data_IF_391203851641
#
_entry.id   IF_391203851641
#
_cell.length_a   1.000
_cell.length_b   1.000
_cell.length_c   1.000
_cell.angle_alpha   90.00
_cell.angle_beta   90.00
_cell.angle_gamma   90.00
#
_symmetry.space_group_name_H-M   'P 1'
#
loop_
_entity.id
_entity.type
_entity.pdbx_description
1 polymer ?
#
# COMPACT_ATOMS: atom_id res chain seq x y z
N UNK A 1 56.29 2.32 -18.94
CA UNK A 1 55.09 3.14 -18.57
C UNK A 1 53.67 2.38 -19.05
N UNK A 2 53.27 1.75 -18.03
CA UNK A 2 51.97 1.01 -18.25
C UNK A 2 50.86 1.64 -17.50
N UNK A 3 49.54 2.47 -18.14
CA UNK A 3 48.86 3.18 -17.75
C UNK A 3 47.68 2.31 -17.11
N UNK A 4 47.49 2.14 -16.29
CA UNK A 4 46.49 1.50 -15.38
C UNK A 4 45.23 2.19 -15.48
N UNK A 5 44.05 1.51 -15.98
CA UNK A 5 42.72 2.25 -16.31
C UNK A 5 41.72 1.50 -15.19
N UNK A 6 41.28 2.39 -14.08
CA UNK A 6 40.77 2.17 -13.25
C UNK A 6 39.46 2.28 -13.94
N UNK A 7 38.64 1.49 -14.00
CA UNK A 7 37.39 1.06 -14.37
C UNK A 7 36.64 1.48 -13.01
N UNK A 8 36.04 2.07 -12.84
CA UNK A 8 34.70 2.76 -11.38
C UNK A 8 33.24 2.07 -11.76
N UNK A 9 32.96 0.80 -11.45
CA UNK A 9 32.14 0.28 -11.11
C UNK A 9 31.38 0.96 -10.11
N UNK A 10 30.13 2.10 -10.87
CA UNK A 10 29.23 2.62 -9.99
C UNK A 10 28.41 1.24 -9.91
N UNK A 11 28.04 1.01 -8.49
CA UNK A 11 27.24 0.17 -8.31
C UNK A 11 25.89 0.99 -7.45
N UNK A 12 24.81 0.89 -9.01
CA UNK A 12 24.02 1.67 -8.34
C UNK A 12 23.12 0.66 -7.08
N UNK A 13 23.24 1.20 -5.83
CA UNK A 13 22.18 1.22 -5.18
C UNK A 13 20.79 1.11 -5.25
N UNK A 14 20.31 -0.33 -5.55
CA UNK A 14 18.99 -0.04 -6.07
C UNK A 14 18.12 0.24 -4.25
N UNK A 15 17.41 1.26 -3.84
CA UNK A 15 16.98 1.70 -2.97
C UNK A 15 15.44 0.27 -2.44
N UNK A 16 15.93 -0.25 -1.57
CA UNK A 16 14.89 -1.38 -1.24
C UNK A 16 13.03 -1.08 -1.58
N UNK A 17 11.91 -1.80 -2.01
CA UNK A 17 11.01 -1.13 -1.93
C UNK A 17 10.25 -1.71 -0.48
N UNK A 18 9.50 -0.39 -0.30
CA UNK A 18 8.87 -0.17 0.66
C UNK A 18 7.74 -0.96 0.86
N UNK A 19 7.40 -1.63 1.64
CA UNK A 19 5.77 -1.84 2.36
C UNK A 19 5.37 -1.31 3.20
N UNK A 20 4.34 -0.19 2.97
CA UNK A 20 4.22 0.89 4.28
C UNK A 20 2.81 -0.19 5.03
N UNK A 21 3.69 0.39 6.38
CA UNK A 21 2.12 -0.02 7.13
C UNK A 21 1.42 0.96 7.83
N UNK A 22 0.10 0.81 7.03
CA UNK A 22 -1.23 1.43 7.27
C UNK A 22 -1.18 1.53 8.68
N UNK A 23 -0.60 2.88 9.48
CA UNK A 23 -1.12 2.89 10.96
C UNK A 23 -2.53 2.88 11.32
N UNK A 24 -3.62 3.40 10.77
CA UNK A 24 -4.75 3.41 11.24
C UNK A 24 -5.81 2.65 10.50
N UNK A 25 -5.07 1.26 10.59
CA UNK A 25 -6.22 0.65 9.76
C UNK A 25 -8.08 0.83 9.94
N UNK A 26 -7.92 0.56 11.66
CA UNK A 26 -9.33 0.33 12.00
C UNK A 26 -9.52 1.43 12.48
N UNK A 27 -8.94 2.73 12.56
CA UNK A 27 -9.29 3.96 13.01
C UNK A 27 -9.68 4.69 11.43
N UNK A 28 -11.34 5.46 11.98
CA UNK A 28 -11.74 6.54 11.16
C UNK A 28 -12.22 7.75 11.64
N UNK A 29 -12.08 8.84 10.98
CA UNK A 29 -13.02 9.83 11.34
C UNK A 29 -14.23 10.36 10.11
N UNK A 30 -15.64 10.15 10.76
CA UNK A 30 -16.85 10.69 10.44
C UNK A 30 -17.16 11.44 10.93
N UNK A 31 -17.82 12.55 9.88
CA UNK A 31 -18.61 13.35 10.74
C UNK A 31 -19.57 13.00 11.14
N UNK A 32 -20.92 14.09 12.43
CA UNK A 32 -21.60 13.54 12.93
C UNK A 32 -22.37 14.31 13.52
N UNK A 33 -23.53 14.30 13.45
CA UNK A 33 -24.66 15.44 13.91
C UNK A 33 -25.17 14.96 14.98
N UNK A 34 -25.15 16.16 16.02
CA UNK A 34 -25.50 15.47 17.54
C UNK A 34 -26.96 15.95 17.66
N UNK A 35 -27.86 16.80 17.07
CA UNK A 35 -28.90 17.11 17.10
C UNK A 35 -30.01 15.62 16.93
N UNK A 36 -29.52 14.74 15.96
CA UNK A 36 -29.98 13.51 15.80
C UNK A 36 -29.58 12.22 17.75
N UNK A 37 -31.30 12.07 17.90
CA UNK A 37 -31.26 11.06 18.82
C UNK A 37 -29.70 10.02 19.29
N UNK A 38 -29.55 9.07 18.01
CA UNK A 38 -29.09 8.44 17.90
C UNK A 38 -27.72 8.66 17.09
N UNK A 39 -27.47 9.76 17.21
CA UNK A 39 -25.84 10.18 16.22
C UNK A 39 -25.08 9.31 16.61
N UNK A 40 -24.69 8.92 17.79
CA UNK A 40 -23.35 7.59 18.26
C UNK A 40 -23.47 6.49 17.40
N UNK A 41 -23.95 5.68 17.41
CA UNK A 41 -24.98 4.68 16.58
C UNK A 41 -24.57 4.70 14.83
N UNK A 42 -25.32 5.83 14.48
CA UNK A 42 -24.64 6.34 13.15
C UNK A 42 -23.36 6.10 12.74
N UNK A 43 -23.12 7.33 13.87
CA UNK A 43 -21.48 7.24 13.42
C UNK A 43 -20.79 6.41 13.75
N UNK A 44 -20.66 5.15 14.45
CA UNK A 44 -20.47 3.86 14.57
C UNK A 44 -20.53 3.27 13.56
N UNK A 45 -21.86 2.87 12.80
CA UNK A 45 -22.70 2.77 11.75
C UNK A 45 -21.42 3.06 10.22
N UNK A 46 -21.59 4.31 10.45
CA UNK A 46 -20.56 5.18 9.17
C UNK A 46 -18.82 4.42 9.24
N UNK A 47 -18.59 4.67 10.50
CA UNK A 47 -17.44 4.04 10.92
C UNK A 47 -16.82 2.99 10.36
N UNK A 48 -17.80 1.48 10.68
CA UNK A 48 -17.78 0.17 10.68
C UNK A 48 -17.58 0.32 8.96
N UNK A 49 -18.49 0.80 8.67
CA UNK A 49 -18.66 0.81 6.94
C UNK A 49 -17.18 0.91 6.06
N UNK A 50 -16.99 2.22 6.38
CA UNK A 50 -15.40 2.60 5.81
C UNK A 50 -14.28 1.30 6.51
N UNK A 51 -14.64 1.06 7.60
CA UNK A 51 -13.34 0.61 8.22
C UNK A 51 -13.29 -1.21 7.40
N UNK A 52 -14.60 -1.62 7.01
CA UNK A 52 -14.78 -2.94 6.67
C UNK A 52 -14.72 -2.97 4.95
N UNK A 53 -14.72 -1.26 3.91
CA UNK A 53 -14.13 -1.02 3.11
C UNK A 53 -12.14 -0.93 2.89
N UNK A 54 -11.89 -0.54 3.90
CA UNK A 54 -10.52 -0.24 4.12
C UNK A 54 -9.68 -1.80 4.12
N UNK A 55 -10.14 -2.65 5.31
CA UNK A 55 -9.33 -3.65 5.37
C UNK A 55 -10.12 -5.18 4.41
N UNK A 56 -11.11 -5.21 4.23
CA UNK A 56 -11.23 -5.79 2.53
C UNK A 56 -10.92 -5.61 1.55
N UNK A 57 -10.60 -4.23 1.23
CA UNK A 57 -10.30 -3.99 0.36
C UNK A 57 -11.53 -3.80 -0.67
N UNK A 58 -12.05 -4.05 -0.40
CA UNK A 58 -13.48 -4.38 -1.48
C UNK A 58 -14.55 -3.17 -1.53
N UNK A 59 -15.07 -1.99 -2.53
CA UNK A 59 -15.85 -0.87 -2.01
C UNK A 59 -17.07 -1.52 -1.72
N UNK A 60 -17.71 -3.06 -2.19
CA UNK A 60 -19.09 -3.94 -1.62
C UNK A 60 -18.91 -3.71 -0.73
N UNK A 61 -17.76 -4.21 0.16
CA UNK A 61 -18.15 -4.40 2.01
C UNK A 61 -18.93 -3.62 2.74
N UNK A 62 -19.09 -2.60 1.91
CA UNK A 62 -20.02 -1.61 2.48
C UNK A 62 -21.46 -2.08 2.80
N UNK A 63 -21.95 -2.49 1.60
CA UNK A 63 -23.47 -3.31 1.90
C UNK A 63 -23.34 -4.97 1.16
N UNK A 64 -22.53 -5.65 1.80
CA UNK A 64 -22.62 -6.78 1.69
C UNK A 64 -23.30 -7.42 2.97
N UNK A 65 -24.43 -8.00 2.57
CA UNK A 65 -25.30 -8.76 3.29
C UNK A 65 -25.06 -9.51 3.85
N UNK A 66 -23.82 -10.53 4.06
CA UNK A 66 -22.88 -11.65 4.54
C UNK A 66 -22.33 -10.95 5.82
N UNK A 67 -22.83 -9.21 5.80
CA UNK A 67 -21.63 -8.21 7.08
C UNK A 67 -22.83 -8.10 7.63
N UNK A 68 -24.19 -7.99 7.61
CA UNK A 68 -25.04 -7.23 8.20
C UNK A 68 -24.93 -7.33 9.89
N UNK A 69 -24.88 -8.99 10.65
CA UNK A 69 -24.57 -8.83 11.34
C UNK A 69 -23.21 -7.92 12.32
N UNK A 70 -22.65 -7.56 11.55
CA UNK A 70 -21.53 -6.84 12.09
C UNK A 70 -22.18 -5.33 12.49
N UNK A 71 -23.25 -4.73 11.62
CA UNK A 71 -23.65 -3.64 12.18
C UNK A 71 -25.33 -3.77 13.02
N UNK A 72 -25.71 -4.81 13.63
CA UNK A 72 -26.65 -5.16 14.33
C UNK A 72 -26.13 -4.15 16.31
N UNK A 73 -25.35 -4.38 16.41
CA UNK A 73 -24.15 -3.95 17.49
C UNK A 73 -23.10 -3.72 17.38
N UNK A 74 -22.83 -2.23 16.67
CA UNK A 74 -21.49 -2.35 15.82
C UNK A 74 -20.27 -1.40 17.27
N UNK A 75 -21.52 -1.16 18.19
CA UNK A 75 -20.62 -0.63 19.63
C UNK A 75 -19.16 -1.27 20.38
N UNK A 76 -20.24 -2.65 20.27
CA UNK A 76 -19.20 -3.68 20.76
C UNK A 76 -17.71 -3.90 20.19
N UNK A 77 -17.73 -3.90 18.93
CA UNK A 77 -16.60 -3.44 18.27
C UNK A 77 -15.68 -2.94 18.19
N UNK A 78 -16.08 -1.17 19.28
CA UNK A 78 -15.42 0.29 19.31
C UNK A 78 -14.27 -0.14 20.39
N UNK A 79 -12.97 0.12 19.92
CA UNK A 79 -11.95 -0.26 21.19
C UNK A 79 -12.10 1.30 22.61
N UNK A 80 -12.37 2.07 21.39
CA UNK A 80 -12.32 3.92 21.58
C UNK A 80 -12.74 4.94 20.59
N UNK A 81 -13.12 6.13 21.20
CA UNK A 81 -13.22 6.98 20.66
C UNK A 81 -13.02 8.75 21.02
N UNK A 82 -12.53 9.22 20.54
CA UNK A 82 -12.19 10.92 20.42
C UNK A 82 -13.07 11.80 19.87
N UNK A 83 -13.22 12.86 20.21
CA UNK A 83 -13.93 13.89 19.36
C UNK A 83 -13.11 14.82 18.78
N UNK A 84 -13.27 14.81 17.32
CA UNK A 84 -12.45 15.78 16.39
C UNK A 84 -12.63 17.27 16.66
N UNK A 85 -12.62 18.09 15.60
CA UNK A 85 -12.72 19.40 15.41
C UNK A 85 -14.08 19.09 14.64
N UNK A 86 -14.61 20.32 14.31
CA UNK A 86 -15.89 20.34 13.09
C UNK A 86 -16.47 19.11 13.15
N UNK A 87 -17.50 19.09 14.01
CA UNK A 87 -18.46 18.07 14.51
C UNK A 87 -17.91 16.42 13.81
N UNK A 88 -16.88 16.41 14.38
CA UNK A 88 -16.23 14.65 13.93
C UNK A 88 -15.93 13.98 14.82
N UNK A 89 -16.45 12.78 15.17
CA UNK A 89 -15.68 11.39 15.91
C UNK A 89 -15.20 11.00 15.47
N UNK A 90 -13.76 10.95 15.72
CA UNK A 90 -12.61 9.39 15.59
C UNK A 90 -13.07 8.45 16.27
N UNK A 91 -13.12 7.38 15.85
CA UNK A 91 -14.01 5.81 15.88
C UNK A 91 -12.46 4.25 16.03
N UNK A 92 -11.82 4.35 17.11
CA UNK A 92 -10.79 2.83 16.58
C UNK A 92 -11.84 1.82 17.25
N UNK A 93 -11.84 0.53 16.33
CA UNK A 93 -12.51 -0.71 16.58
C UNK A 93 -11.24 -2.21 16.84
N UNK A 94 -11.87 -2.68 17.07
CA UNK A 94 -10.63 -3.93 17.65
C UNK A 94 -10.65 -4.92 16.15
N UNK A 95 -9.78 -4.30 15.83
CA UNK A 95 -9.11 -5.07 14.72
C UNK A 95 -9.23 -6.43 14.48
N UNK A 96 -8.62 -7.25 15.78
CA UNK A 96 -8.64 -8.73 15.71
C UNK A 96 -10.39 -9.10 15.67
N UNK A 97 -11.24 -8.45 16.31
CA UNK A 97 -12.67 -8.88 16.28
C UNK A 97 -13.16 -8.52 14.72
N UNK A 98 -12.86 -7.66 14.32
CA UNK A 98 -13.19 -7.48 13.00
C UNK A 98 -12.79 -8.21 12.02
N UNK A 99 -11.25 -8.45 11.86
CA UNK A 99 -10.69 -9.58 11.28
C UNK A 99 -10.82 -11.36 11.23
N UNK A 100 -11.79 -11.57 12.78
CA UNK A 100 -12.24 -12.88 13.12
C UNK A 100 -13.38 -12.91 12.13
N UNK A 101 -14.56 -12.17 12.41
CA UNK A 101 -16.15 -11.90 11.73
C UNK A 101 -16.10 -11.95 10.31
N UNK A 102 -14.58 -11.48 9.36
CA UNK A 102 -14.94 -11.38 8.45
C UNK A 102 -14.25 -12.65 7.80
N UNK A 103 -13.27 -13.18 8.68
CA UNK A 103 -12.81 -14.82 8.03
C UNK A 103 -13.92 -15.76 8.41
N UNK A 104 -14.98 -15.89 9.26
CA UNK A 104 -15.93 -16.20 9.53
C UNK A 104 -17.03 -15.89 8.38
N UNK A 105 -17.11 -14.78 7.64
CA UNK A 105 -18.35 -14.57 6.67
C UNK A 105 -17.23 -15.02 5.49
N UNK A 106 -16.41 -15.88 5.72
CA UNK A 106 -15.59 -16.07 4.19
C UNK A 106 -15.30 -14.84 3.67
N UNK A 107 -14.76 -13.51 4.24
CA UNK A 107 -14.56 -12.47 3.66
C UNK A 107 -12.91 -12.43 3.79
N UNK A 108 -12.19 -12.08 2.80
CA UNK A 108 -10.39 -11.71 2.29
C UNK A 108 -10.55 -10.59 3.07
N UNK A 109 -9.27 -10.85 4.31
CA UNK A 109 -9.00 -9.35 4.56
C UNK A 109 -7.60 -9.11 4.27
N UNK A 110 -7.72 -8.10 3.81
CA UNK A 110 -6.09 -7.36 3.10
C UNK A 110 -5.51 -6.32 4.57
N UNK A 111 -4.18 -7.35 4.76
CA UNK A 111 -3.67 -6.62 6.18
C UNK A 111 -3.29 -5.43 6.51
N UNK A 112 -2.44 -5.03 7.22
CA UNK A 112 -1.87 -3.26 7.26
C UNK A 112 -0.60 -3.00 6.56
N UNK A 113 0.11 -4.06 6.07
CA UNK A 113 0.98 -4.00 5.00
C UNK A 113 1.05 -3.85 3.94
N UNK A 114 1.01 -2.65 3.01
CA UNK A 114 0.66 -2.97 1.77
C UNK A 114 1.78 -2.17 0.99
N UNK A 115 1.70 -2.51 -0.17
CA UNK A 115 2.96 -2.01 -1.48
C UNK A 115 2.52 -0.54 -1.18
N UNK A 116 3.60 -0.16 -1.57
CA UNK A 116 3.40 2.04 -1.69
C UNK A 116 2.89 2.28 -3.06
N UNK A 117 2.25 2.72 -3.56
CA UNK A 117 1.11 3.43 -4.97
C UNK A 117 2.16 4.44 -5.23
N UNK A 118 3.11 4.79 -6.52
CA UNK A 118 4.03 6.05 -6.78
C UNK A 118 2.71 6.32 -8.09
N UNK A 119 2.39 7.41 -7.60
CA UNK A 119 1.60 8.29 -8.83
C UNK A 119 2.30 9.38 -9.43
N UNK A 120 2.45 8.89 -10.96
CA UNK A 120 2.68 10.11 -12.17
C UNK A 120 1.62 10.60 -12.63
N UNK A 121 1.44 11.57 -12.43
CA UNK A 121 0.12 12.64 -13.17
C UNK A 121 0.56 13.59 -13.97
N UNK A 122 -0.08 13.38 -15.35
CA UNK A 122 0.21 14.10 -16.43
C UNK A 122 -1.56 15.26 -16.76
N UNK A 123 -0.96 16.33 -16.44
CA UNK A 123 -2.38 17.18 -16.72
C UNK A 123 -1.77 17.67 -17.69
N UNK A 124 -2.81 18.15 -19.33
CA UNK A 124 -2.59 19.01 -20.36
C UNK A 124 -4.10 20.46 -19.78
N UNK A 125 -3.85 21.17 -19.00
CA UNK A 125 -4.67 22.50 -19.18
C UNK A 125 -5.45 23.26 -20.16
N UNK A 126 -4.59 22.58 -21.66
CA UNK A 126 -5.08 24.09 -22.57
C UNK A 126 -4.01 24.96 -23.06
N UNK A 127 -4.03 25.43 -24.03
CA UNK A 127 -3.31 26.67 -24.33
C UNK A 127 -1.52 26.14 -24.34
N UNK A 128 -1.02 25.24 -24.21
CA UNK A 128 0.29 25.04 -24.00
C UNK A 128 0.73 24.82 -22.21
N UNK A 129 -0.05 24.70 -21.37
CA UNK A 129 0.10 24.70 -20.17
C UNK A 129 -0.16 23.45 -19.65
N UNK A 130 1.30 22.51 -19.50
CA UNK A 130 1.43 21.00 -19.04
C UNK A 130 2.29 20.81 -18.05
N UNK A 131 1.82 20.02 -17.33
CA UNK A 131 2.51 19.70 -16.21
C UNK A 131 2.63 18.19 -15.65
N UNK A 132 3.54 17.97 -14.54
CA UNK A 132 3.52 16.43 -13.90
C UNK A 132 3.27 17.35 -12.59
N UNK A 133 2.59 16.63 -11.90
CA UNK A 133 2.25 16.93 -10.78
C UNK A 133 3.20 16.13 -9.47
N UNK A 134 3.81 17.44 -8.88
CA UNK A 134 4.64 17.03 -7.78
C UNK A 134 4.20 16.27 -6.50
N UNK A 135 4.55 15.92 -5.85
CA UNK A 135 4.21 16.23 -4.20
C UNK A 135 4.56 17.61 -3.74
N UNK A 136 3.51 17.87 -2.69
CA UNK A 136 3.61 19.25 -1.61
C UNK A 136 5.06 19.08 -1.62
N UNK A 137 5.02 20.53 -1.42
CA UNK A 137 7.11 20.94 -1.44
C UNK A 137 6.79 20.95 0.75
N UNK A 138 7.73 20.79 1.50
CA UNK A 138 7.45 20.40 2.68
C UNK A 138 7.32 22.34 3.01
N UNK A 139 6.71 22.69 3.69
CA UNK A 139 6.71 24.26 4.03
C UNK A 139 8.26 24.49 4.49
N UNK A 140 8.50 25.19 3.57
CA UNK A 140 10.04 26.29 4.47
C UNK A 140 10.35 26.11 5.52
N UNK A 141 11.03 25.34 6.52
CA UNK A 141 11.31 25.58 7.63
C UNK A 141 10.96 27.24 8.53
N UNK A 142 9.91 27.33 9.26
CA UNK A 142 9.58 29.02 9.58
C UNK A 142 10.49 30.09 9.48
N UNK A 143 10.61 30.89 8.58
CA UNK A 143 10.99 32.20 8.00
C UNK A 143 11.59 32.51 9.78
N UNK A 144 12.66 33.18 9.64
CA UNK A 144 13.66 33.82 10.74
C UNK A 144 12.62 34.95 10.79
N UNK A 145 12.57 35.00 12.49
CA UNK A 145 11.63 36.25 12.70
C UNK A 145 12.10 37.58 12.08
N UNK A 146 11.62 38.13 11.00
CA UNK A 146 11.98 39.74 10.78
C UNK A 146 11.69 39.51 8.90
N UNK A 147 11.16 38.72 8.38
CA UNK A 147 10.88 38.62 7.13
C UNK A 147 9.18 38.81 7.18
N UNK A 148 8.69 40.19 6.85
CA UNK A 148 7.13 40.17 6.38
C UNK A 148 6.77 39.33 5.49
N UNK A 149 5.88 37.89 5.70
CA UNK A 149 5.90 37.04 4.95
C UNK A 149 4.42 37.61 4.32
N UNK A 150 4.07 38.59 3.44
CA UNK A 150 2.86 38.60 3.02
C UNK A 150 1.92 37.82 2.87
N UNK A 151 1.21 37.66 3.39
CA UNK A 151 -0.49 36.26 2.84
C UNK A 151 -0.26 36.15 2.04
N UNK A 152 -0.23 34.53 1.28
CA UNK A 152 0.22 34.56 0.00
C UNK A 152 -1.66 34.95 -0.43
N UNK A 153 -1.46 35.91 -1.64
CA UNK A 153 -2.82 35.91 -2.05
C UNK A 153 -3.27 35.04 -2.57
N UNK A 154 -4.49 35.29 -2.99
CA UNK A 154 -5.66 33.93 -3.71
C UNK A 154 -5.10 33.83 -5.09
N UNK A 155 -3.98 34.43 -5.88
CA UNK A 155 -3.39 33.81 -6.63
C UNK A 155 -2.14 32.93 -7.12
N UNK A 156 -1.64 32.73 -5.66
CA UNK A 156 -0.51 32.15 -5.58
C UNK A 156 -1.06 30.40 -5.24
N UNK A 157 -2.37 30.23 -4.98
CA UNK A 157 -3.10 28.93 -4.91
C UNK A 157 -2.56 28.12 -5.95
N UNK A 158 -1.51 26.98 -5.40
CA UNK A 158 -1.45 25.98 -6.08
C UNK A 158 -2.42 25.12 -6.84
N UNK A 159 -2.51 25.38 -8.23
CA UNK A 159 -3.98 25.00 -8.64
C UNK A 159 -4.12 23.23 -8.81
N UNK A 160 -2.71 22.64 -8.21
CA UNK A 160 -2.56 21.21 -7.96
C UNK A 160 -2.93 20.21 -6.40
N UNK A 161 -2.87 21.24 -6.24
CA UNK A 161 -3.23 21.08 -4.03
C UNK A 161 -4.32 20.63 -4.48
N UNK A 162 -5.52 20.78 -5.15
CA UNK A 162 -6.89 20.53 -5.41
C UNK A 162 -7.09 18.78 -5.71
N UNK A 163 -6.13 18.80 -6.67
CA UNK A 163 -5.88 17.35 -7.45
C UNK A 163 -5.35 16.64 -6.43
N UNK A 164 -4.16 16.48 -5.69
CA UNK A 164 -3.65 15.76 -4.71
C UNK A 164 -4.28 15.68 -3.32
N UNK A 165 -5.33 16.57 -3.13
CA UNK A 165 -6.20 16.25 -1.97
C UNK A 165 -7.01 15.60 -2.02
N UNK A 166 -7.82 15.40 -3.74
CA UNK A 166 -8.77 14.53 -3.52
C UNK A 166 -8.52 12.93 -3.99
N UNK A 167 -7.06 12.65 -4.75
CA UNK A 167 -6.46 11.66 -4.58
C UNK A 167 -6.12 11.33 -3.03
N UNK A 168 -5.64 11.87 -2.26
CA UNK A 168 -4.90 11.51 -1.27
C UNK A 168 -5.85 11.14 -0.33
N UNK A 169 -7.49 11.72 -0.03
CA UNK A 169 -8.90 11.25 0.63
C UNK A 169 -9.13 9.90 0.26
N UNK A 170 -8.96 9.81 -1.15
CA UNK A 170 -9.75 8.42 -1.59
C UNK A 170 -8.53 7.48 -1.44
N UNK A 171 -7.14 7.34 -1.53
CA UNK A 171 -6.17 6.65 -1.16
C UNK A 171 -6.51 6.71 0.48
N UNK A 172 -6.68 7.41 1.30
CA UNK A 172 -6.81 7.43 2.79
C UNK A 172 -7.87 6.33 3.07
N UNK A 173 -8.97 6.75 2.35
CA UNK A 173 -10.09 6.35 3.08
C UNK A 173 -10.01 4.60 2.45
N UNK A 174 -9.33 4.11 1.03
CA UNK A 174 -9.25 2.57 1.25
C UNK A 174 -7.74 2.10 1.98
N UNK A 175 -7.15 2.96 2.82
CA UNK A 175 -5.87 2.57 3.25
C UNK A 175 -4.73 2.19 2.24
N UNK A 176 -4.63 3.01 0.98
CA UNK A 176 -3.76 2.63 0.16
C UNK A 176 -2.46 3.27 0.31
N UNK A 177 -1.39 2.90 0.69
CA UNK A 177 0.04 4.02 0.73
C UNK A 177 0.06 4.41 -0.85
N UNK A 178 0.35 6.19 -0.37
CA UNK A 178 0.22 6.61 -1.95
C UNK A 178 1.36 7.42 -2.09
N UNK A 179 2.42 7.73 -2.60
CA UNK A 179 3.53 9.12 -2.68
C UNK A 179 3.34 9.22 -4.41
N UNK A 180 3.41 10.49 -4.32
CA UNK A 180 3.99 11.46 -5.45
C UNK A 180 5.16 11.58 -5.66
N UNK A 181 5.59 12.04 -7.23
CA UNK A 181 7.56 11.85 -7.52
C UNK A 181 7.64 13.28 -7.01
N UNK A 182 9.25 13.65 -6.37
CA UNK A 182 9.31 14.80 -6.07
C UNK A 182 9.77 16.03 -7.08
N UNK A 183 9.90 15.48 -8.25
CA UNK A 183 9.98 16.37 -9.52
C UNK A 183 11.31 17.24 -9.69
N UNK A 184 12.35 16.96 -8.49
CA UNK A 184 13.50 17.43 -8.43
C UNK A 184 14.56 17.33 -9.31
N UNK A 185 15.38 17.53 -9.60
CA UNK A 185 16.36 18.07 -10.55
C UNK A 185 16.99 16.15 -11.38
N UNK A 186 16.69 15.10 -10.58
CA UNK A 186 16.82 13.96 -10.84
C UNK A 186 15.70 13.48 -11.45
N UNK A 187 14.45 13.40 -11.09
CA UNK A 187 13.26 12.95 -11.91
C UNK A 187 13.16 14.07 -13.43
N UNK A 188 13.14 15.27 -13.41
CA UNK A 188 12.87 16.32 -14.45
C UNK A 188 14.30 15.53 -15.86
N UNK A 189 15.22 15.21 -15.11
CA UNK A 189 16.27 14.91 -15.91
C UNK A 189 15.80 13.20 -16.27
N UNK A 190 15.21 12.82 -15.98
CA UNK A 190 14.86 11.56 -16.10
C UNK A 190 13.30 11.19 -16.42
N UNK A 191 12.26 11.71 -16.20
CA UNK A 191 11.13 11.60 -17.18
C UNK A 191 10.81 13.51 -17.33
N UNK A 192 10.33 13.24 -18.17
CA UNK A 192 9.73 14.26 -19.07
C UNK A 192 8.20 14.18 -19.01
N UNK A 193 7.11 14.83 -19.40
CA UNK A 193 5.88 15.41 -19.49
C UNK A 193 5.26 14.41 -20.65
N UNK A 194 6.12 14.36 -21.48
CA UNK A 194 5.93 13.63 -22.68
C UNK A 194 5.87 11.81 -22.74
N UNK A 195 6.97 11.60 -21.56
CA UNK A 195 6.83 10.40 -21.26
C UNK A 195 5.65 9.81 -20.84
N UNK A 196 5.28 10.22 -19.35
CA UNK A 196 3.43 10.02 -19.10
C UNK A 196 2.43 10.30 -20.22
N UNK A 197 2.46 11.61 -20.50
CA UNK A 197 1.73 11.61 -21.48
C UNK A 197 1.74 10.64 -22.50
N UNK A 198 2.83 10.38 -23.22
CA UNK A 198 2.46 8.88 -24.47
C UNK A 198 2.70 7.81 -23.97
N UNK A 199 2.74 7.70 -23.07
CA UNK A 199 3.01 5.96 -22.37
C UNK A 199 3.91 5.34 -22.65
N UNK A 200 5.26 6.16 -22.68
CA UNK A 200 6.65 5.69 -22.56
C UNK A 200 7.01 4.78 -21.08
N UNK A 201 6.88 3.65 -20.95
CA UNK A 201 6.98 2.85 -19.82
C UNK A 201 8.25 3.19 -19.31
N UNK A 202 9.24 3.07 -20.21
CA UNK A 202 10.73 2.51 -19.66
C UNK A 202 10.94 3.74 -18.72
N UNK A 203 11.81 4.93 -19.15
CA UNK A 203 12.08 5.99 -18.46
C UNK A 203 11.19 6.10 -16.89
N UNK A 204 9.77 6.15 -17.05
CA UNK A 204 8.81 6.23 -15.79
C UNK A 204 9.33 5.36 -15.30
N UNK A 205 9.39 3.94 -15.35
CA UNK A 205 9.26 2.88 -14.44
C UNK A 205 10.75 2.81 -13.58
N UNK A 206 12.06 3.47 -14.51
CA UNK A 206 13.31 3.57 -13.80
C UNK A 206 13.75 4.91 -13.13
N UNK A 207 12.74 5.68 -13.83
CA UNK A 207 12.47 6.84 -12.76
C UNK A 207 12.12 6.36 -11.09
N UNK A 208 10.85 5.57 -11.01
CA UNK A 208 10.11 5.18 -10.00
C UNK A 208 10.59 4.40 -9.10
N UNK A 209 12.47 3.80 -9.37
CA UNK A 209 12.68 2.57 -8.35
C UNK A 209 13.32 3.38 -7.38
N UNK A 210 13.84 4.62 -7.97
CA UNK A 210 14.19 5.38 -6.52
C UNK A 210 13.32 5.88 -5.43
N UNK A 211 11.85 5.52 -5.36
CA UNK A 211 11.23 5.52 -4.72
C UNK A 211 10.48 4.66 -3.74
N UNK A 212 11.17 2.92 -4.49
CA UNK A 212 11.35 1.99 -3.66
C UNK A 212 9.76 1.65 -3.96
N UNK A 213 8.75 2.12 -4.88
CA UNK A 213 7.39 1.81 -4.61
C UNK A 213 6.90 0.68 -5.67
N UNK A 214 6.23 -0.28 -5.75
CA UNK A 214 6.34 -1.75 -5.84
C UNK A 214 4.93 -1.55 -6.99
N UNK A 215 4.38 -0.77 -6.67
CA UNK A 215 2.99 -0.55 -7.39
C UNK A 215 3.01 1.06 -7.88
N UNK A 216 3.27 0.85 -9.68
CA UNK A 216 3.28 2.72 -9.91
C UNK A 216 1.70 2.91 -11.01
N UNK A 217 0.73 3.76 -10.82
CA UNK A 217 0.11 4.51 -11.55
C UNK A 217 0.21 5.54 -12.12
N UNK A 218 0.40 5.31 -13.62
CA UNK A 218 0.01 6.68 -14.49
C UNK A 218 -1.41 7.21 -14.88
N UNK A 219 -1.17 8.46 -14.83
CA UNK A 219 -2.60 9.23 -14.99
C UNK A 219 -2.34 10.24 -15.86
N UNK A 220 -3.41 10.19 -16.72
CA UNK A 220 -3.21 11.19 -17.83
C UNK A 220 -4.60 11.88 -17.95
N UNK A 221 -4.74 13.57 -17.47
CA UNK A 221 -5.75 14.09 -17.60
C UNK A 221 -5.63 15.24 -18.59
N UNK A 222 -6.90 15.14 -19.61
CA UNK A 222 -7.06 16.73 -20.43
C UNK A 222 -8.16 17.37 -19.33
N UNK A 223 -7.55 18.46 -18.48
CA UNK A 223 -8.39 19.15 -18.45
C UNK A 223 -9.53 19.98 -18.69
N UNK A 224 -9.86 19.52 -20.24
CA UNK A 224 -10.94 20.39 -21.18
C UNK A 224 -12.19 19.15 -20.65
N UNK A 225 -11.90 18.51 -20.21
CA UNK A 225 -13.16 16.98 -19.98
C UNK A 225 -14.35 16.58 -20.29
N UNK A 226 -13.90 16.77 -21.46
CA UNK A 226 -13.85 16.16 -22.61
C UNK A 226 -14.00 14.76 -22.50
N UNK A 227 -12.91 14.03 -22.12
CA UNK A 227 -12.98 12.82 -21.55
C UNK A 227 -12.55 12.61 -20.63
N UNK A 228 -12.55 11.07 -20.03
CA UNK A 228 -12.21 10.78 -18.90
C UNK A 228 -10.87 10.35 -18.64
N UNK A 229 -10.05 10.77 -17.58
CA UNK A 229 -9.11 10.57 -17.62
C UNK A 229 -8.39 8.82 -17.87
N UNK A 230 -7.21 8.83 -18.67
CA UNK A 230 -6.55 7.49 -19.55
C UNK A 230 -5.39 7.20 -17.71
N UNK A 231 -5.71 6.03 -17.96
CA UNK A 231 -4.54 5.33 -16.37
C UNK A 231 -4.04 4.15 -17.32
N UNK A 232 -2.73 3.87 -16.53
CA UNK A 232 -2.12 2.69 -16.80
C UNK A 232 -1.48 2.43 -15.62
N UNK A 233 -2.04 1.13 -14.67
CA UNK A 233 -1.10 0.37 -13.93
C UNK A 233 -0.16 -0.29 -14.23
N UNK A 234 0.61 -0.47 -12.89
CA UNK A 234 1.85 -1.92 -12.97
C UNK A 234 2.06 -2.12 -11.54
N UNK A 235 2.04 -3.60 -11.38
CA UNK A 235 2.49 -4.18 -9.91
C UNK A 235 2.57 -5.50 -10.35
N UNK A 236 3.66 -6.12 -9.55
CA UNK A 236 3.85 -7.81 -9.80
C UNK A 236 3.59 -8.13 -10.96
N UNK A 237 4.45 -7.56 -11.98
CA UNK A 237 4.88 -7.73 -13.49
C UNK A 237 3.50 -7.57 -14.40
N UNK A 238 2.46 -7.39 -14.08
CA UNK A 238 1.04 -7.46 -14.58
C UNK A 238 1.01 -5.96 -15.06
N UNK A 239 0.61 -4.91 -16.60
CA UNK A 239 0.04 -3.82 -16.66
C UNK A 239 -1.49 -3.90 -16.79
N UNK A 240 -2.34 -2.75 -16.69
CA UNK A 240 -3.39 -2.67 -16.73
C UNK A 240 -4.13 -1.46 -16.88
N UNK A 241 -4.60 -0.83 -17.92
CA UNK A 241 -5.05 0.29 -18.65
C UNK A 241 -6.78 0.84 -18.82
N UNK A 242 -7.23 1.64 -18.27
CA UNK A 242 -8.43 1.89 -18.42
C UNK A 242 -8.79 3.27 -18.36
N UNK A 243 -9.84 3.88 -18.39
CA UNK A 243 -10.32 5.53 -17.80
C UNK A 243 -11.49 5.58 -17.38
N UNK A 244 -10.87 6.31 -16.13
CA UNK A 244 -11.98 6.50 -15.40
C UNK A 244 -12.29 8.11 -14.28
N UNK A 245 -12.38 8.14 -13.73
CA UNK A 245 -12.62 9.51 -12.95
C UNK A 245 -11.18 9.05 -12.17
N UNK A 246 -10.89 10.57 -11.30
CA UNK A 246 -9.74 10.36 -10.53
C UNK A 246 -10.10 9.27 -9.18
N UNK A 247 -11.02 9.50 -9.19
CA UNK A 247 -11.68 8.41 -7.71
C UNK A 247 -11.69 7.42 -8.25
N UNK A 248 -12.18 6.93 -8.80
CA UNK A 248 -12.68 5.82 -9.70
C UNK A 248 -11.32 5.07 -9.77
N UNK A 249 -10.36 5.62 -10.80
CA UNK A 249 -8.80 4.72 -10.68
C UNK A 249 -7.93 4.74 -9.49
N UNK A 250 -8.33 5.27 -8.21
CA UNK A 250 -7.22 5.10 -6.93
C UNK A 250 -8.18 4.24 -6.72
N UNK A 251 -9.49 4.15 -6.59
CA UNK A 251 -10.57 2.86 -5.82
C UNK A 251 -10.29 1.57 -6.43
N UNK A 252 -9.99 1.72 -7.81
CA UNK A 252 -9.61 0.55 -8.65
C UNK A 252 -8.47 -0.20 -8.66
N UNK A 253 -7.34 0.80 -8.31
CA UNK A 253 -6.14 0.14 -8.31
C UNK A 253 -6.50 -0.52 -6.45
N UNK A 254 -6.75 -0.02 -5.69
CA UNK A 254 -7.36 -0.80 -4.41
C UNK A 254 -7.94 -2.13 -4.72
N UNK A 255 -9.12 -2.02 -4.91
CA UNK A 255 -9.64 -3.03 -5.42
C UNK A 255 -8.84 -4.25 -6.22
N UNK A 256 -8.25 -3.69 -7.27
CA UNK A 256 -6.94 -4.81 -7.86
C UNK A 256 -5.57 -5.33 -6.87
N UNK A 257 -5.23 -4.68 -6.21
CA UNK A 257 -4.49 -4.56 -4.55
C UNK A 257 -4.82 -5.70 -4.00
N UNK A 258 -6.05 -5.86 -3.68
CA UNK A 258 -6.67 -6.33 -2.43
C UNK A 258 -6.83 -7.92 -3.29
N UNK A 259 -7.44 -7.76 -4.25
CA UNK A 259 -7.73 -9.16 -5.19
C UNK A 259 -6.85 -9.93 -5.32
N UNK A 260 -5.35 -9.29 -4.99
CA UNK A 260 -3.99 -9.88 -5.26
C UNK A 260 -3.29 -10.34 -3.97
N UNK A 261 -3.99 -9.43 -3.24
CA UNK A 261 -2.88 -9.90 -1.71
C UNK A 261 -3.96 -10.15 -0.58
N UNK A 262 -5.13 -9.65 -0.18
CA UNK A 262 -5.98 -9.93 0.20
C UNK A 262 -6.26 -11.57 0.48
N UNK A 263 -5.89 -12.25 1.85
CA UNK A 263 -6.48 -13.47 2.25
C UNK A 263 -7.93 -13.75 2.32
N UNK A 264 -8.48 -14.65 2.10
CA UNK A 264 -9.75 -15.71 2.32
C UNK A 264 -9.81 -16.30 3.45
N UNK A 265 -10.92 -16.36 4.45
CA UNK A 265 -10.64 -17.04 5.69
C UNK A 265 -10.97 -18.54 5.20
N UNK A 266 -11.70 -18.74 4.14
CA UNK A 266 -12.58 -20.32 3.62
C UNK A 266 -11.42 -20.88 2.80
N UNK A 267 -10.09 -20.28 2.45
CA UNK A 267 -9.16 -21.36 1.73
C UNK A 267 -7.99 -22.28 2.74
N UNK A 268 -8.06 -23.59 2.34
CA UNK A 268 -7.38 -24.48 2.76
C UNK A 268 -6.10 -24.13 3.66
N UNK A 269 -5.99 -24.10 5.06
CA UNK A 269 -4.96 -23.94 5.61
C UNK A 269 -4.30 -25.09 4.98
N UNK A 270 -2.66 -24.28 4.99
CA UNK A 270 -1.40 -25.19 4.61
C UNK A 270 -0.65 -24.72 5.43
N UNK A 271 0.61 -25.60 5.70
CA UNK A 271 1.63 -25.17 6.63
C UNK A 271 3.11 -25.03 5.50
N UNK A 272 3.90 -24.51 6.06
CA UNK A 272 4.95 -24.34 5.17
C UNK A 272 6.33 -24.37 6.41
N UNK A 273 7.63 -24.73 6.18
CA UNK A 273 8.66 -24.16 6.57
C UNK A 273 9.31 -23.50 5.84
N UNK A 274 9.56 -21.53 6.83
CA UNK A 274 10.90 -20.86 5.77
C UNK A 274 11.44 -20.81 6.53
N UNK A 275 12.57 -20.51 5.46
CA UNK A 275 14.40 -20.21 6.07
C UNK A 275 14.45 -19.08 5.79
N UNK A 276 14.30 -18.07 6.20
CA UNK A 276 14.99 -16.32 5.98
C UNK A 276 16.33 -16.21 6.53
N UNK A 277 16.96 -16.17 5.02
CA UNK A 277 18.23 -16.05 5.29
C UNK A 277 19.09 -14.56 5.70
N UNK A 278 20.16 -13.69 5.71
CA UNK A 278 20.60 -12.83 5.45
C UNK A 278 20.14 -11.86 7.00
N UNK A 279 20.00 -12.22 7.84
CA UNK A 279 19.30 -11.99 9.19
C UNK A 279 20.48 -12.20 9.79
N UNK A 280 21.49 -10.61 10.20
CA UNK A 280 22.75 -10.85 10.79
C UNK A 280 22.70 -10.37 12.69
N UNK A 281 21.51 -9.81 12.95
CA UNK A 281 21.30 -9.17 14.43
C UNK A 281 19.86 -9.13 14.46
N UNK A 282 19.63 -8.69 16.07
CA UNK A 282 18.44 -9.17 17.12
C UNK A 282 17.66 -7.99 16.33
N UNK A 283 17.64 -6.80 15.80
CA UNK A 283 16.82 -5.74 14.97
C UNK A 283 16.43 -6.68 13.73
N UNK A 284 17.13 -6.54 12.69
CA UNK A 284 16.77 -7.59 11.76
C UNK A 284 15.79 -8.65 11.66
N UNK A 285 15.89 -9.62 13.23
CA UNK A 285 15.06 -10.31 13.85
C UNK A 285 13.61 -10.12 14.06
N UNK A 286 13.31 -8.95 14.74
CA UNK A 286 12.42 -8.28 15.53
C UNK A 286 11.56 -7.64 14.18
N UNK A 287 12.19 -7.33 13.32
CA UNK A 287 11.86 -6.83 12.05
C UNK A 287 11.20 -8.08 10.85
N UNK A 288 12.10 -8.93 10.92
CA UNK A 288 11.39 -9.86 9.75
C UNK A 288 9.87 -10.63 10.81
N UNK A 289 10.56 -11.32 11.98
CA UNK A 289 8.94 -12.13 12.80
C UNK A 289 7.95 -10.64 12.67
N UNK A 290 8.21 -9.39 12.83
CA UNK A 290 7.10 -8.53 13.03
C UNK A 290 6.41 -8.61 11.38
N UNK A 291 7.23 -8.28 10.97
CA UNK A 291 6.65 -8.30 9.15
C UNK A 291 5.87 -9.47 9.13
N UNK A 292 6.30 -10.69 8.80
CA UNK A 292 5.96 -12.06 8.77
C UNK A 292 4.27 -12.19 9.87
N UNK A 293 4.69 -11.59 10.96
CA UNK A 293 3.16 -11.77 11.83
C UNK A 293 2.23 -10.88 10.75
N UNK A 294 2.25 -9.75 10.36
CA UNK A 294 1.55 -9.05 9.81
C UNK A 294 1.03 -9.49 8.29
N UNK A 295 1.75 -10.20 7.64
CA UNK A 295 1.06 -10.45 6.33
C UNK A 295 -0.07 -11.67 7.16
N UNK A 296 -1.30 -11.02 5.85
CA UNK A 296 -2.51 -11.81 5.45
C UNK A 296 -2.55 -12.97 5.42
N UNK A 297 -1.78 -13.67 4.85
CA UNK A 297 -1.88 -15.19 4.41
C UNK A 297 -0.99 -15.99 5.00
N UNK A 298 -0.50 -15.29 6.26
CA UNK A 298 -0.09 -15.61 7.56
C UNK A 298 -0.96 -16.02 8.95
N UNK A 299 -1.44 -16.82 8.90
CA UNK A 299 -2.31 -17.23 10.32
C UNK A 299 -1.39 -17.49 11.40
N UNK A 300 -0.47 -18.03 11.16
CA UNK A 300 0.64 -18.60 12.77
C UNK A 300 1.81 -19.03 12.36
N UNK A 301 3.16 -18.35 13.32
CA UNK A 301 4.35 -17.82 12.76
C UNK A 301 4.59 -18.32 14.32
N UNK A 302 5.53 -19.73 13.98
CA UNK A 302 6.56 -20.43 14.91
C UNK A 302 8.10 -19.98 14.87
N UNK A 303 8.73 -19.89 15.44
CA UNK A 303 10.30 -20.14 15.12
C UNK A 303 10.86 -21.31 15.77
N UNK A 304 11.20 -22.03 14.97
CA UNK A 304 12.04 -23.30 14.94
C UNK A 304 13.47 -23.68 14.89
N UNK A 305 13.76 -22.86 14.42
CA UNK A 305 15.44 -22.97 14.56
C UNK A 305 16.56 -20.89 14.46
N UNK A 306 17.50 -21.35 15.11
CA UNK A 306 17.60 -19.75 14.85
C UNK A 306 19.74 -20.09 14.68
N UNK A 307 20.20 -20.16 13.60
CA UNK A 307 21.04 -20.50 13.05
C UNK A 307 22.12 -19.73 12.43
N UNK A 308 22.91 -19.34 12.39
CA UNK A 308 24.16 -18.86 12.13
C UNK A 308 23.19 -17.52 11.98
N UNK A 309 23.58 -16.76 10.41
CA UNK A 309 22.37 -15.69 9.69
C UNK A 309 21.26 -16.11 9.27
N UNK A 310 20.53 -17.26 9.84
CA UNK A 310 19.38 -17.78 9.29
C UNK A 310 17.90 -17.84 10.37
N UNK A 311 16.83 -17.64 9.91
CA UNK A 311 15.93 -18.10 10.88
C UNK A 311 14.77 -19.09 9.95
N UNK A 312 14.56 -20.36 10.43
CA UNK A 312 13.80 -21.22 10.07
C UNK A 312 12.53 -20.87 11.38
N UNK A 313 11.28 -20.83 10.32
CA UNK A 313 10.03 -20.43 10.91
C UNK A 313 9.28 -21.74 10.26
N UNK A 314 8.09 -22.17 11.02
CA UNK A 314 6.87 -23.14 10.88
C UNK A 314 6.03 -21.90 11.06
N UNK A 315 5.29 -21.78 9.23
CA UNK A 315 3.99 -21.11 9.41
C UNK A 315 3.07 -21.84 8.87
N UNK A 316 1.90 -21.45 9.51
CA UNK A 316 0.70 -21.78 9.05
C UNK A 316 0.01 -20.57 8.12
N UNK A 317 -0.64 -21.23 6.81
CA UNK A 317 -0.69 -20.17 5.83
C UNK A 317 -2.00 -20.55 5.55
N UNK A 318 -2.69 -19.30 5.09
CA UNK A 318 -4.40 -18.95 4.65
C UNK A 318 -4.14 -19.36 2.98
N UNK A 319 -4.53 -20.46 2.22
CA UNK A 319 -3.92 -20.94 0.95
C UNK A 319 -2.53 -21.10 0.56
N UNK A 320 -2.35 -21.41 -0.46
CA UNK A 320 -0.66 -21.60 -1.19
C UNK A 320 0.23 -21.30 -0.91
N UNK A 321 1.33 -21.88 -0.43
CA UNK A 321 2.70 -21.16 -0.11
C UNK A 321 3.35 -19.99 -1.55
N UNK A 322 2.92 -20.25 -2.50
CA UNK A 322 3.15 -19.26 -3.54
C UNK A 322 2.47 -18.36 -3.82
N UNK A 323 1.01 -18.13 -2.89
CA UNK A 323 0.48 -16.59 -2.71
C UNK A 323 1.67 -15.72 -1.34
N UNK A 324 2.10 -16.63 -0.75
CA UNK A 324 3.20 -16.03 0.40
C UNK A 324 4.40 -15.47 -0.29
N UNK A 325 5.23 -16.49 -1.61
CA UNK A 325 5.74 -16.03 -2.12
C UNK A 325 5.60 -14.21 -3.21
N UNK A 326 4.53 -14.12 -3.55
CA UNK A 326 4.14 -13.02 -3.97
C UNK A 326 4.47 -11.79 -3.70
N UNK A 327 3.36 -12.12 -1.49
CA UNK A 327 3.35 -11.22 -0.78
C UNK A 327 4.60 -10.78 -0.27
N UNK A 328 6.04 -11.51 -0.37
CA UNK A 328 7.33 -11.39 -0.19
C UNK A 328 8.14 -10.73 -0.74
N UNK A 329 7.58 -10.93 -2.16
CA UNK A 329 8.42 -10.30 -3.25
C UNK A 329 7.87 -9.16 -3.69
N UNK A 330 6.75 -8.62 -3.52
CA UNK A 330 6.30 -7.33 -3.41
C UNK A 330 6.22 -6.49 -2.12
N UNK A 331 6.50 -6.98 -1.46
CA UNK A 331 7.28 -6.12 -0.36
C UNK A 331 8.86 -5.25 -0.27
N UNK A 332 9.24 -5.92 -1.56
CA UNK A 332 10.92 -5.34 -1.74
C UNK A 332 11.96 -5.89 -0.48
N UNK A 333 11.49 -6.59 0.58
CA UNK A 333 12.43 -6.74 1.49
C UNK A 333 12.49 -7.81 1.40
N UNK A 334 12.57 -8.63 0.34
CA UNK A 334 12.33 -10.46 0.48
C UNK A 334 12.93 -10.32 -0.69
N UNK A 335 13.81 -12.00 -1.21
CA UNK A 335 14.53 -11.82 -2.56
C UNK A 335 13.20 -12.72 -2.90
N UNK A 336 13.19 -13.82 -4.16
CA UNK A 336 12.40 -14.23 -4.40
C UNK A 336 12.30 -16.03 -3.65
N UNK A 337 11.47 -16.58 -3.71
CA UNK A 337 10.78 -17.39 -2.55
C UNK A 337 11.66 -18.54 -3.62
N UNK A 338 12.61 -19.50 -2.78
CA UNK A 338 12.35 -20.50 -3.59
C UNK A 338 11.77 -22.13 -2.62
N UNK A 339 11.91 -23.08 -3.26
CA UNK A 339 11.59 -24.34 -2.71
C UNK A 339 12.57 -25.04 -2.80
N UNK A 340 13.07 -25.58 -1.95
CA UNK A 340 14.04 -26.53 -1.64
C UNK A 340 13.50 -27.89 -1.89
N UNK A 341 14.08 -28.45 -3.04
CA UNK A 341 13.75 -29.75 -3.58
C UNK A 341 14.46 -30.92 -2.84
N UNK A 342 14.20 -31.82 -2.55
CA UNK A 342 15.01 -32.72 -1.97
C UNK A 342 15.83 -33.38 -2.86
N UNK A 343 16.83 -33.71 -3.05
CA UNK A 343 17.26 -34.25 -4.56
C UNK A 343 17.10 -36.06 -4.08
N UNK A 344 16.44 -36.38 -3.71
CA UNK A 344 16.14 -37.25 -2.91
C UNK A 344 15.16 -38.26 -3.60
N UNK A 345 13.72 -37.32 -4.37
CA UNK A 345 12.71 -37.44 -5.10
C UNK A 345 12.15 -38.13 -4.21
N UNK A 346 12.25 -38.65 -2.83
CA UNK A 346 10.99 -39.54 -2.02
C UNK A 346 10.01 -38.58 -1.60
N UNK A 347 10.09 -37.69 -1.81
CA UNK A 347 8.71 -36.73 -0.84
C UNK A 347 7.29 -37.42 -0.83
N UNK A 348 7.60 -37.74 0.31
CA UNK A 348 6.36 -38.11 1.06
C UNK A 348 5.03 -37.55 0.77
N UNK A 349 3.99 -37.85 -0.09
CA UNK A 349 2.81 -37.13 0.20
C UNK A 349 2.61 -37.09 1.22
N UNK A 350 2.47 -35.56 1.73
CA UNK A 350 1.91 -34.79 2.82
C UNK A 350 3.01 -33.97 3.46
N UNK A 351 4.06 -33.79 3.41
CA UNK A 351 5.44 -33.32 3.51
C UNK A 351 5.06 -31.64 3.71
N UNK A 352 5.11 -30.93 4.34
CA UNK A 352 5.59 -29.53 4.78
C UNK A 352 6.17 -28.96 3.55
N UNK A 353 5.77 -28.01 2.57
CA UNK A 353 7.13 -27.69 2.00
C UNK A 353 7.93 -26.81 2.31
N UNK A 354 9.34 -27.00 2.13
CA UNK A 354 10.36 -25.97 2.61
C UNK A 354 10.51 -25.14 1.41
N UNK A 355 10.85 -23.70 2.00
CA UNK A 355 10.60 -22.67 1.23
C UNK A 355 11.99 -21.65 2.08
N UNK A 356 12.67 -20.99 1.32
CA UNK A 356 14.64 -20.50 1.25
C UNK A 356 13.42 -18.79 0.63
N UNK A 357 14.48 -17.81 1.45
CA UNK A 357 13.94 -16.57 0.92
C UNK A 357 15.15 -15.99 1.66
N UNK A 358 15.87 -14.56 0.91
CA UNK A 358 16.37 -14.04 1.92
C UNK A 358 16.14 -12.35 2.12
N UNK A 359 16.52 -12.27 3.26
CA UNK A 359 15.97 -10.90 3.27
C UNK A 359 16.99 -9.63 3.06
N UNK A 360 16.59 -8.30 2.97
CA UNK A 360 17.02 -7.32 2.14
C UNK A 360 16.47 -6.50 3.10
N UNK A 361 17.77 -5.84 4.06
CA UNK A 361 17.09 -4.73 5.32
C UNK A 361 17.15 -3.51 4.19
#
# INVERSE_FOLDING_TARGET
MVTAMIVAVVLAAAAPARAAQVAELYTVRVPVDRSEPDWREQAYRRALSQVLVRVTGQRAAAGDPGLDALFEDPARLVQGYRRGADETLWVSFDGRAIAARLREAGRAVWGGERPVTLLWLAVDRGGGDRDLIAAEDEPAPAALPGRSTRPPDDADADPDRFLRQRVEDVARARGLPLVWPLLDAEDRGSVAFSDVWGGFEQPVLEASSRYGANSILLGRIDADGRQLPRWTWYFGGEQRQWRASIEDAVHRVADLMAGQLAAVGDERASSARLTVTGVEDLAAYAEVSRYLASVSVVRGLRLEELADNALTYRLELLGAPERLGRVLRLSGRFGTLEEVVDPSGLGAVGEVPDLTVAYRP
#
